data_IF_433399370389
#
_entry.id   IF_433399370389
#
_cell.length_a   1.000
_cell.length_b   1.000
_cell.length_c   1.000
_cell.angle_alpha   90.00
_cell.angle_beta   90.00
_cell.angle_gamma   90.00
#
_symmetry.space_group_name_H-M   'P 1'
#
loop_
_entity.id
_entity.type
_entity.pdbx_description
1 polymer ?
#
# COMPACT_ATOMS: atom_id res chain seq x y z
N UNK A 1 0.04 0.96 36.78
CA UNK A 1 -0.73 0.95 35.78
C UNK A 1 -0.42 -0.08 34.56
N UNK A 2 -1.74 -0.77 34.28
CA UNK A 2 -1.71 -1.75 32.97
C UNK A 2 -1.92 -0.99 31.89
N UNK A 3 -1.03 -0.80 31.06
CA UNK A 3 -1.26 0.32 29.14
C UNK A 3 -2.70 -0.54 28.88
N UNK A 4 -3.12 0.35 28.48
CA UNK A 4 -4.39 -0.06 27.82
C UNK A 4 -3.82 -1.09 26.38
N UNK A 5 -4.70 -2.51 25.99
CA UNK A 5 -3.80 -2.95 25.04
C UNK A 5 -4.02 -2.31 23.48
N UNK A 6 -3.17 -1.35 23.33
CA UNK A 6 -3.51 -0.89 21.94
C UNK A 6 -3.84 -1.71 20.83
N UNK A 7 -3.79 -2.94 20.39
CA UNK A 7 -4.68 -4.01 19.67
C UNK A 7 -6.04 -3.80 19.28
N UNK A 8 -6.76 -3.17 20.43
CA UNK A 8 -8.58 -2.48 20.35
C UNK A 8 -8.49 -1.59 19.22
N UNK A 9 -7.52 -0.41 19.45
CA UNK A 9 -7.51 0.83 19.11
C UNK A 9 -7.11 0.50 16.89
N UNK A 10 -6.00 0.21 17.05
CA UNK A 10 -5.64 -0.40 15.75
C UNK A 10 -6.63 -1.04 15.02
N UNK A 11 -7.42 -2.19 16.05
CA UNK A 11 -8.38 -3.12 15.45
C UNK A 11 -9.79 -2.01 14.80
N UNK A 12 -9.74 -1.32 15.65
CA UNK A 12 -11.18 -0.54 14.87
C UNK A 12 -10.60 0.61 14.07
N UNK A 13 -9.26 1.32 14.05
CA UNK A 13 -8.80 1.43 12.88
C UNK A 13 -9.03 1.10 11.57
N UNK A 14 -8.44 0.09 11.49
CA UNK A 14 -8.53 -0.70 10.78
C UNK A 14 -9.67 -1.55 9.96
N UNK A 15 -11.08 -1.45 11.24
CA UNK A 15 -12.17 -1.79 10.75
C UNK A 15 -13.10 -0.42 10.06
N UNK A 16 -12.38 0.76 10.31
CA UNK A 16 -12.87 1.76 9.91
C UNK A 16 -12.28 2.31 8.38
N UNK A 17 -11.11 1.63 7.98
CA UNK A 17 -10.29 2.21 7.32
C UNK A 17 -11.04 1.11 5.58
N UNK A 18 -11.28 -0.06 6.60
CA UNK A 18 -11.77 -1.23 5.40
C UNK A 18 -13.21 -0.92 5.16
N UNK A 19 -14.28 -0.41 6.00
CA UNK A 19 -15.46 0.35 5.54
C UNK A 19 -15.89 1.48 5.12
N UNK A 20 -14.60 1.91 4.93
CA UNK A 20 -14.38 3.65 4.09
C UNK A 20 -13.89 2.92 2.41
N UNK A 21 -13.24 1.73 2.74
CA UNK A 21 -12.49 1.07 1.48
C UNK A 21 -13.45 0.28 0.85
N UNK A 22 -14.43 0.03 1.28
CA UNK A 22 -15.86 -0.85 0.65
C UNK A 22 -17.12 0.29 0.15
N UNK A 23 -17.03 1.25 0.81
CA UNK A 23 -18.00 1.96 0.16
C UNK A 23 -17.08 3.15 -1.17
N UNK A 24 -16.05 3.27 -0.81
CA UNK A 24 -14.99 3.58 -1.94
C UNK A 24 -15.31 2.87 -3.49
N UNK A 25 -15.06 1.47 -2.66
CA UNK A 25 -14.99 0.42 -4.10
C UNK A 25 -16.35 0.50 -4.31
N UNK A 26 -17.75 0.37 -3.72
CA UNK A 26 -18.92 0.20 -4.52
C UNK A 26 -19.17 1.80 -5.47
N UNK A 27 -18.87 2.69 -4.84
CA UNK A 27 -18.50 3.83 -6.01
C UNK A 27 -17.76 3.50 -7.30
N UNK A 28 -16.58 3.04 -7.12
CA UNK A 28 -15.90 2.98 -8.44
C UNK A 28 -16.43 1.56 -8.96
N UNK A 29 -17.11 0.75 -8.33
CA UNK A 29 -18.27 -0.35 -9.33
C UNK A 29 -19.31 -0.15 -9.96
N UNK A 30 -19.79 1.35 -9.31
CA UNK A 30 -20.89 2.03 -9.85
C UNK A 30 -20.53 3.20 -11.28
N UNK A 31 -19.57 3.82 -11.02
CA UNK A 31 -18.81 4.39 -11.89
C UNK A 31 -18.67 3.39 -13.15
N UNK A 32 -18.24 2.24 -12.82
CA UNK A 32 -17.44 1.58 -14.34
C UNK A 32 -18.62 0.99 -15.00
N UNK A 33 -19.96 0.46 -14.39
CA UNK A 33 -20.86 0.43 -15.41
C UNK A 33 -21.94 1.15 -16.21
N UNK A 34 -21.57 2.62 -15.72
CA UNK A 34 -21.64 3.68 -16.82
C UNK A 34 -21.01 4.33 -17.83
N UNK A 35 -19.66 3.75 -18.04
CA UNK A 35 -19.08 3.31 -19.27
C UNK A 35 -18.21 4.39 -19.72
N UNK A 36 -19.16 5.66 -19.68
CA UNK A 36 -18.72 7.24 -20.38
C UNK A 36 -18.88 8.43 -20.01
N UNK A 37 -18.34 8.53 -18.94
CA UNK A 37 -18.77 9.79 -18.35
C UNK A 37 -17.63 10.30 -17.37
N UNK A 38 -17.12 9.66 -16.78
CA UNK A 38 -16.30 9.70 -16.23
C UNK A 38 -14.90 9.27 -16.25
N UNK A 39 -14.26 9.12 -16.76
CA UNK A 39 -12.89 8.23 -16.81
C UNK A 39 -11.64 9.21 -15.33
N UNK A 40 -11.39 10.09 -15.59
CA UNK A 40 -11.12 10.31 -14.09
C UNK A 40 -11.15 10.12 -12.88
N UNK A 41 -12.48 10.54 -13.01
CA UNK A 41 -13.21 9.53 -11.57
C UNK A 41 -12.53 8.34 -11.49
N UNK A 42 -13.04 7.80 -12.28
CA UNK A 42 -12.72 6.26 -12.34
C UNK A 42 -11.00 5.76 -11.80
N UNK A 43 -10.15 6.21 -12.74
CA UNK A 43 -9.28 6.97 -11.99
C UNK A 43 -8.28 7.02 -10.91
N UNK A 44 -8.88 7.99 -10.24
CA UNK A 44 -8.81 8.69 -9.52
C UNK A 44 -9.36 7.69 -8.09
N UNK A 45 -10.32 7.12 -8.35
CA UNK A 45 -10.87 5.97 -7.45
C UNK A 45 -10.25 4.54 -7.30
N UNK A 46 -9.80 4.93 -8.74
CA UNK A 46 -8.72 3.22 -9.22
C UNK A 46 -7.34 3.52 -7.90
N UNK A 47 -6.51 5.00 -7.99
CA UNK A 47 -5.41 4.79 -7.49
C UNK A 47 -5.80 5.11 -5.99
N UNK A 48 -6.85 5.83 -5.51
CA UNK A 48 -7.21 5.46 -3.97
C UNK A 48 -7.44 4.79 -3.67
N UNK A 49 -8.31 3.51 -3.92
CA UNK A 49 -9.14 2.15 -3.58
C UNK A 49 -7.03 1.04 -3.29
N UNK A 50 -6.24 1.57 -4.13
CA UNK A 50 -5.07 0.68 -4.47
C UNK A 50 -4.01 1.45 -3.00
N UNK A 51 -4.42 2.89 -2.82
CA UNK A 51 -3.74 3.59 -1.44
C UNK A 51 -4.16 2.60 -0.38
N UNK A 52 -5.60 2.64 -0.18
CA UNK A 52 -6.78 2.31 0.51
C UNK A 52 -5.95 0.74 0.99
N UNK A 53 -5.80 -0.06 0.28
CA UNK A 53 -5.54 -1.77 0.39
C UNK A 53 -4.20 -1.94 0.53
N UNK A 54 -3.12 -1.12 0.25
CA UNK A 54 -1.72 -1.57 0.99
C UNK A 54 -2.16 -0.65 2.37
N UNK A 55 -2.34 0.26 2.63
CA UNK A 55 -2.60 1.09 4.01
C UNK A 55 -2.77 -0.24 5.30
N UNK A 56 -4.15 -0.62 4.48
CA UNK A 56 -4.81 -1.76 5.25
C UNK A 56 -4.05 -3.00 5.38
N UNK A 57 -3.04 -3.48 4.40
CA UNK A 57 -2.11 -4.72 4.74
C UNK A 57 -1.12 -4.65 5.20
N UNK A 58 -0.19 -3.29 5.48
CA UNK A 58 0.75 -2.97 6.45
C UNK A 58 0.00 -2.93 8.15
N UNK A 59 -1.12 -2.22 8.29
CA UNK A 59 -1.81 -2.31 9.94
C UNK A 59 -2.15 -3.46 10.26
N UNK A 60 -2.36 -4.30 8.97
CA UNK A 60 -2.50 -6.17 9.32
C UNK A 60 -1.29 -6.68 9.57
N UNK A 61 -0.48 -6.05 8.19
CA UNK A 61 1.32 -6.77 9.16
C UNK A 61 1.58 -6.75 10.42
N UNK A 62 1.72 -5.54 10.57
CA UNK A 62 2.02 -4.69 11.99
C UNK A 62 1.26 -5.56 13.09
N UNK A 63 0.03 -5.85 13.22
CA UNK A 63 -0.77 -6.66 14.11
C UNK A 63 -0.61 -7.81 14.16
N UNK A 64 -0.16 -8.74 12.81
CA UNK A 64 0.31 -9.92 12.74
C UNK A 64 1.39 -9.88 13.82
N UNK A 65 2.73 -8.95 13.66
CA UNK A 65 3.88 -9.22 13.99
C UNK A 65 3.50 -9.02 15.60
N UNK A 66 2.91 -8.20 16.43
CA UNK A 66 2.17 -7.73 17.45
C UNK A 66 1.70 -9.43 18.11
N UNK A 67 1.11 -9.96 17.64
CA UNK A 67 0.54 -11.09 17.74
C UNK A 67 1.88 -12.21 17.99
N UNK A 68 2.37 -12.26 17.23
CA UNK A 68 3.54 -13.24 16.87
C UNK A 68 4.53 -12.94 18.18
N UNK A 69 4.76 -11.70 18.51
CA UNK A 69 5.62 -11.36 19.82
C UNK A 69 4.78 -11.70 21.07
N UNK A 70 3.68 -11.56 21.23
CA UNK A 70 2.77 -11.88 22.06
C UNK A 70 2.77 -13.81 22.38
N UNK A 71 2.60 -14.49 21.47
CA UNK A 71 2.92 -15.71 21.34
C UNK A 71 4.22 -16.28 21.94
N UNK A 72 5.04 -15.27 21.56
CA UNK A 72 6.91 -15.46 22.20
C UNK A 72 6.88 -15.58 23.59
N UNK A 73 5.73 -14.62 24.10
CA UNK A 73 6.03 -14.24 25.55
C UNK A 73 5.22 -13.75 26.26
N UNK A 74 4.28 -15.53 26.68
CA UNK A 74 3.22 -15.63 27.38
C UNK A 74 3.11 -14.84 28.70
N UNK A 75 4.14 -15.00 29.25
CA UNK A 75 4.30 -14.62 30.84
C UNK A 75 4.23 -13.34 31.28
N UNK A 76 4.80 -12.32 29.74
CA UNK A 76 4.99 -10.86 30.00
C UNK A 76 3.31 -10.59 30.13
N UNK A 77 2.48 -10.79 28.98
CA UNK A 77 1.98 -10.04 28.44
C UNK A 77 0.16 -10.89 28.69
N UNK A 78 0.57 -11.74 29.67
CA UNK A 78 -1.12 -12.49 30.31
C UNK A 78 -2.16 -12.47 29.59
N UNK A 79 -2.27 -12.68 28.19
CA UNK A 79 -3.00 -12.80 26.91
C UNK A 79 -3.47 -14.35 27.11
N UNK A 80 -4.92 -14.55 26.57
CA UNK A 80 -5.46 -15.85 27.00
C UNK A 80 -5.31 -16.72 25.42
N UNK A 81 -5.11 -17.76 25.58
CA UNK A 81 -4.88 -18.86 23.42
C UNK A 81 -6.15 -18.35 23.12
N UNK A 82 -7.46 -18.16 23.93
CA UNK A 82 -8.55 -17.69 22.83
C UNK A 82 -9.13 -16.66 22.41
N UNK A 83 -8.08 -15.65 23.04
CA UNK A 83 -8.05 -13.86 22.35
C UNK A 83 -7.25 -14.14 21.29
N UNK A 84 -5.85 -14.62 21.44
CA UNK A 84 -5.03 -14.55 20.45
C UNK A 84 -5.44 -15.43 19.09
N UNK A 85 -6.72 -16.65 19.25
CA UNK A 85 -7.21 -17.08 18.31
C UNK A 85 -8.05 -16.11 17.80
N UNK A 86 -9.07 -15.47 18.62
CA UNK A 86 -9.80 -14.33 17.70
C UNK A 86 -9.08 -13.70 17.46
N UNK A 87 -7.91 -12.88 17.70
CA UNK A 87 -7.20 -12.02 17.06
C UNK A 87 -6.57 -12.24 15.34
N UNK A 88 -6.09 -13.63 15.39
CA UNK A 88 -5.89 -14.09 14.36
C UNK A 88 -6.58 -14.39 13.01
N UNK A 89 -7.92 -15.01 13.81
CA UNK A 89 -8.99 -14.78 12.82
C UNK A 89 -9.95 -13.52 11.87
N UNK A 90 -9.61 -12.36 13.01
CA UNK A 90 -9.94 -11.01 12.55
C UNK A 90 -9.10 -10.69 11.38
N UNK A 91 -7.76 -11.32 11.77
CA UNK A 91 -6.45 -10.27 10.19
C UNK A 91 -6.89 -11.38 9.56
N UNK A 92 -7.13 -12.53 9.42
CA UNK A 92 -7.11 -13.65 8.37
C UNK A 92 -8.83 -12.93 7.39
N UNK A 93 -9.32 -12.87 7.95
CA UNK A 93 -11.18 -12.52 7.23
C UNK A 93 -10.61 -11.28 7.01
N UNK A 94 -10.07 -9.95 7.81
CA UNK A 94 -9.72 -8.67 6.86
C UNK A 94 -8.46 -9.30 5.57
N UNK A 95 -8.09 -9.92 5.82
CA UNK A 95 -7.02 -9.99 4.77
C UNK A 95 -8.00 -10.97 3.51
N UNK A 96 -8.75 -11.37 3.76
CA UNK A 96 -9.28 -12.24 2.64
C UNK A 96 -10.16 -11.34 1.83
N UNK A 97 -11.32 -10.52 2.82
CA UNK A 97 -11.83 -9.19 2.35
C UNK A 97 -11.55 -8.31 1.36
N UNK A 98 -9.93 -8.11 1.47
CA UNK A 98 -10.06 -7.12 1.05
C UNK A 98 -8.81 -7.59 -0.47
N UNK A 99 -8.37 -8.81 0.01
CA UNK A 99 -8.02 -9.36 -1.69
C UNK A 99 -9.27 -9.59 -1.96
N UNK A 100 -10.26 -9.81 -1.99
CA UNK A 100 -11.24 -10.05 -2.78
C UNK A 100 -11.62 -8.75 -3.71
N UNK A 101 -11.75 -7.68 -3.20
CA UNK A 101 -11.97 -6.83 -3.22
C UNK A 101 -10.92 -6.67 -4.59
N UNK A 102 -9.78 -6.78 -3.91
CA UNK A 102 -8.41 -6.23 -4.85
C UNK A 102 -8.61 -6.96 -6.12
N UNK A 103 -9.29 -8.21 -6.09
CA UNK A 103 -8.83 -9.53 -7.82
C UNK A 103 -10.14 -8.95 -8.48
N UNK A 104 -11.31 -8.77 -8.26
CA UNK A 104 -12.49 -8.53 -8.59
C UNK A 104 -12.35 -6.55 -9.48
N UNK A 105 -11.00 -5.80 -8.78
CA UNK A 105 -10.89 -4.98 -9.59
C UNK A 105 -9.88 -5.14 -10.03
N UNK A 106 -9.08 -6.27 -10.59
CA UNK A 106 -8.01 -6.32 -11.59
C UNK A 106 -8.81 -7.38 -12.73
N UNK A 107 -9.45 -8.67 -12.35
CA UNK A 107 -10.05 -9.40 -13.06
C UNK A 107 -10.87 -8.52 -14.22
N UNK A 108 -11.86 -7.63 -13.90
CA UNK A 108 -12.24 -6.60 -14.94
C UNK A 108 -11.31 -5.85 -15.83
N UNK A 109 -9.96 -5.87 -15.66
CA UNK A 109 -9.17 -5.36 -16.86
C UNK A 109 -8.79 -6.23 -18.27
N UNK A 110 -9.01 -7.92 -17.42
CA UNK A 110 -9.02 -8.63 -18.39
C UNK A 110 -10.12 -8.82 -19.28
N UNK A 111 -11.37 -9.12 -18.45
CA UNK A 111 -13.02 -9.58 -18.81
C UNK A 111 -13.02 -8.11 -20.23
N UNK A 112 -12.71 -6.84 -20.13
CA UNK A 112 -12.73 -5.50 -21.47
C UNK A 112 -11.81 -6.64 -22.29
N UNK A 113 -10.80 -7.06 -22.07
CA UNK A 113 -9.81 -7.33 -22.99
C UNK A 113 -10.11 -9.17 -23.65
N UNK A 114 -10.68 -9.77 -23.33
CA UNK A 114 -11.35 -11.08 -23.18
C UNK A 114 -12.27 -10.94 -24.26
N UNK A 115 -13.70 -10.15 -23.78
CA UNK A 115 -14.65 -10.35 -24.32
C UNK A 115 -15.37 -9.43 -25.62
N UNK A 116 -13.97 -8.83 -26.33
CA UNK A 116 -14.15 -8.12 -27.45
C UNK A 116 -13.76 -9.06 -28.03
N UNK A 117 -13.20 -10.57 -28.01
CA UNK A 117 -12.23 -11.42 -28.53
C UNK A 117 -12.90 -12.94 -28.55
N UNK A 118 -14.09 -13.33 -27.46
CA UNK A 118 -14.67 -14.32 -27.56
C UNK A 118 -16.31 -14.52 -27.85
N UNK A 119 -16.28 -13.24 -28.33
CA UNK A 119 -17.76 -13.63 -29.26
C UNK A 119 -18.53 -14.38 -29.49
N UNK A 120 -18.88 -15.69 -29.48
CA UNK A 120 -19.29 -17.13 -30.84
C UNK A 120 -18.62 -18.02 -31.10
N UNK A 121 -18.07 -19.35 -31.25
CA UNK A 121 -17.60 -19.75 -31.84
C UNK A 121 -17.43 -21.39 -31.81
N UNK A 122 -16.81 -21.53 -30.49
CA UNK A 122 -15.92 -23.04 -30.21
C UNK A 122 -16.49 -23.60 -28.94
N UNK A 123 -17.58 -24.38 -29.71
CA UNK A 123 -18.47 -25.05 -28.73
C UNK A 123 -18.90 -26.25 -30.03
N UNK A 124 -18.35 -26.84 -31.40
CA UNK A 124 -18.94 -27.91 -31.91
C UNK A 124 -17.67 -27.82 -32.69
N UNK A 125 -16.62 -28.25 -32.22
CA UNK A 125 -15.31 -29.53 -33.23
C UNK A 125 -14.84 -30.11 -31.97
N UNK A 126 -15.90 -31.75 -31.90
CA UNK A 126 -15.06 -32.83 -31.28
C UNK A 126 -16.49 -33.51 -31.93
N UNK A 127 -16.86 -33.58 -32.79
CA UNK A 127 -17.92 -34.82 -33.11
C UNK A 127 -17.81 -34.92 -34.87
N UNK A 128 -17.05 -35.94 -35.08
CA UNK A 128 -17.63 -36.71 -36.57
C UNK A 128 -16.27 -37.05 -37.63
N UNK A 129 -15.12 -37.38 -37.06
CA UNK A 129 -14.49 -38.51 -37.94
C UNK A 129 -14.73 -39.82 -37.97
N UNK A 130 -15.80 -39.44 -39.20
CA UNK A 130 -16.41 -40.78 -40.03
C UNK A 130 -17.14 -40.77 -41.38
N UNK A 131 -16.83 -41.65 -42.39
CA UNK A 131 -18.15 -41.39 -43.49
C UNK A 131 -17.89 -40.61 -44.70
N UNK A 132 -17.19 -41.08 -45.37
CA UNK A 132 -17.68 -41.48 -46.88
C UNK A 132 -18.28 -40.55 -47.96
N UNK A 133 -17.58 -40.16 -49.08
CA UNK A 133 -17.30 -40.03 -50.22
C UNK A 133 -18.86 -39.39 -50.63
N UNK A 134 -18.88 -38.25 -51.21
CA UNK A 134 -20.17 -37.98 -51.97
C UNK A 134 -19.94 -36.75 -52.89
N UNK A 135 -20.02 -36.76 -54.32
CA UNK A 135 -19.69 -35.69 -55.38
C UNK A 135 -20.46 -34.34 -55.33
N UNK A 136 -21.36 -33.98 -54.15
CA UNK A 136 -22.13 -32.59 -54.01
C UNK A 136 -21.09 -31.79 -53.38
N UNK A 137 -20.03 -32.01 -53.00
CA UNK A 137 -19.15 -31.40 -52.02
C UNK A 137 -18.06 -29.95 -52.43
N UNK A 138 -18.13 -30.41 -53.84
CA UNK A 138 -17.33 -29.33 -55.74
C UNK A 138 -17.49 -27.90 -54.86
N UNK A 139 -18.98 -27.57 -54.77
CA UNK A 139 -19.78 -26.55 -54.59
C UNK A 139 -19.70 -26.12 -53.48
N UNK A 140 -19.30 -26.28 -51.64
CA UNK A 140 -19.35 -25.89 -50.86
C UNK A 140 -18.03 -25.46 -50.66
N UNK A 141 -16.93 -25.94 -51.32
CA UNK A 141 -15.97 -25.94 -50.47
C UNK A 141 -15.33 -24.55 -50.92
N UNK A 142 -15.54 -23.82 -52.28
CA UNK A 142 -15.19 -22.70 -53.14
C UNK A 142 -15.78 -21.68 -52.44
N UNK A 143 -17.16 -21.91 -51.70
CA UNK A 143 -17.36 -20.71 -50.44
C UNK A 143 -17.47 -20.54 -49.68
N UNK A 144 -16.60 -21.65 -49.22
CA UNK A 144 -15.41 -21.84 -47.77
C UNK A 144 -14.47 -21.22 -47.89
N UNK A 145 -13.64 -21.37 -49.08
CA UNK A 145 -12.20 -21.01 -49.08
C UNK A 145 -12.69 -19.06 -49.64
N UNK A 146 -13.47 -18.87 -50.02
CA UNK A 146 -13.08 -16.97 -50.53
C UNK A 146 -13.95 -16.57 -48.63
N UNK A 147 -14.32 -17.32 -47.89
CA UNK A 147 -15.10 -17.28 -46.73
C UNK A 147 -13.71 -16.99 -45.72
N UNK A 148 -12.87 -17.94 -45.99
CA UNK A 148 -11.78 -18.10 -45.17
C UNK A 148 -10.72 -16.72 -45.78
N UNK A 149 -10.43 -16.30 -46.63
CA UNK A 149 -9.47 -15.32 -47.50
C UNK A 149 -10.05 -13.96 -46.68
N UNK A 150 -11.73 -13.68 -46.38
CA UNK A 150 -12.11 -12.52 -46.05
C UNK A 150 -11.47 -12.72 -44.03
N UNK A 151 -11.30 -13.91 -43.74
CA UNK A 151 -11.09 -13.98 -42.21
C UNK A 151 -9.89 -13.50 -42.27
N UNK A 152 -8.12 -13.88 -42.76
CA UNK A 152 -7.65 -13.92 -43.08
C UNK A 152 -7.25 -12.33 -42.97
N UNK A 153 -7.70 -11.26 -43.95
CA UNK A 153 -7.47 -9.97 -44.21
C UNK A 153 -7.94 -9.41 -43.21
N UNK A 154 -9.13 -9.75 -42.29
CA UNK A 154 -9.26 -9.40 -40.95
C UNK A 154 -8.81 -9.38 -39.79
N UNK A 155 -7.87 -10.68 -40.07
CA UNK A 155 -6.90 -11.30 -38.49
C UNK A 155 -5.38 -10.40 -38.65
N UNK A 156 -5.62 -9.49 -40.13
CA UNK A 156 -3.76 -8.89 -39.97
C UNK A 156 -4.17 -7.52 -39.61
N UNK A 157 -5.21 -6.89 -39.58
CA UNK A 157 -5.60 -5.78 -39.35
C UNK A 157 -5.78 -5.95 -37.65
N UNK A 158 -6.16 -7.06 -37.17
CA UNK A 158 -6.21 -7.13 -35.79
C UNK A 158 -4.92 -7.39 -35.43
N UNK A 159 -3.97 -7.88 -36.14
CA UNK A 159 -2.06 -8.00 -35.80
C UNK A 159 -1.47 -6.52 -35.62
N UNK A 160 -1.78 -5.53 -36.60
CA UNK A 160 -1.10 -4.25 -36.10
C UNK A 160 -2.04 -3.79 -34.81
N UNK A 161 -3.14 -3.89 -34.61
CA UNK A 161 -3.46 -2.85 -33.77
C UNK A 161 -3.21 -3.27 -32.15
N UNK A 162 -2.90 -4.61 -32.21
CA UNK A 162 -2.16 -5.39 -30.80
C UNK A 162 -0.58 -4.69 -31.13
N UNK A 163 0.38 -4.79 -32.45
CA UNK A 163 1.36 -3.87 -32.46
C UNK A 163 1.10 -2.41 -31.49
N UNK A 164 0.07 -1.25 -31.87
CA UNK A 164 -0.04 -0.74 -31.01
C UNK A 164 -0.65 -0.23 -29.77
N UNK A 165 -0.91 -1.40 -29.13
CA UNK A 165 -1.06 -1.46 -27.47
C UNK A 165 0.37 -2.56 -27.00
N UNK A 166 0.75 -3.14 -27.98
CA UNK A 166 2.29 -3.39 -27.26
C UNK A 166 2.92 -1.68 -27.46
N UNK A 167 3.09 -1.14 -28.00
CA UNK A 167 3.42 -0.11 -28.24
C UNK A 167 3.29 1.16 -27.01
N UNK A 168 1.81 1.12 -26.50
CA UNK A 168 1.64 1.61 -25.50
C UNK A 168 1.68 1.18 -24.40
N UNK A 169 1.97 0.11 -23.97
CA UNK A 169 2.11 -0.76 -22.82
C UNK A 169 4.06 -0.75 -22.60
N UNK A 170 4.43 -0.93 -23.71
CA UNK A 170 6.23 -0.24 -23.23
C UNK A 170 6.45 1.15 -23.09
N UNK A 171 5.69 2.48 -23.45
CA UNK A 171 5.48 3.32 -23.36
C UNK A 171 5.51 3.50 -21.38
N UNK A 172 4.33 3.35 -20.89
CA UNK A 172 3.51 3.38 -19.90
C UNK A 172 4.40 2.70 -18.62
N UNK A 173 5.31 1.10 -18.96
CA UNK A 173 6.34 0.75 -18.31
C UNK A 173 6.98 1.39 -18.26
N UNK A 174 7.78 2.50 -19.29
CA UNK A 174 9.07 3.04 -19.54
C UNK A 174 8.65 4.47 -18.74
N UNK A 175 7.89 4.71 -18.34
CA UNK A 175 7.26 6.07 -17.76
C UNK A 175 7.18 5.88 -16.61
N UNK A 176 6.89 4.91 -15.89
CA UNK A 176 6.63 3.98 -14.57
C UNK A 176 7.73 3.54 -14.12
N UNK A 177 8.59 2.67 -15.02
CA UNK A 177 10.40 2.92 -14.49
C UNK A 177 11.20 3.88 -14.49
N UNK A 178 10.92 5.09 -15.14
CA UNK A 178 11.55 6.30 -14.88
C UNK A 178 10.80 7.27 -13.47
N UNK A 179 9.77 6.84 -13.57
CA UNK A 179 9.39 7.89 -12.55
C UNK A 179 9.53 7.20 -11.15
N UNK A 180 10.04 5.64 -11.04
CA UNK A 180 10.53 4.83 -9.80
C UNK A 180 11.85 5.15 -9.56
N UNK A 181 12.61 5.11 -10.50
CA UNK A 181 14.18 5.67 -10.75
C UNK A 181 14.24 7.33 -10.49
N UNK A 182 13.39 8.06 -10.65
CA UNK A 182 13.24 9.57 -10.31
C UNK A 182 12.57 9.40 -9.20
N UNK A 183 12.07 8.42 -8.17
CA UNK A 183 11.38 8.42 -6.79
C UNK A 183 12.45 7.98 -5.60
N UNK A 184 13.21 7.00 -6.13
CA UNK A 184 14.51 6.50 -5.70
C UNK A 184 15.75 7.58 -5.85
N UNK A 185 15.87 8.82 -6.81
CA UNK A 185 16.65 9.39 -6.45
C UNK A 185 16.58 10.53 -5.46
N UNK A 186 15.15 11.13 -5.34
CA UNK A 186 14.53 11.60 -4.39
C UNK A 186 14.41 10.70 -3.11
N UNK A 187 14.55 9.92 -2.63
CA UNK A 187 14.87 9.18 -1.63
C UNK A 187 15.91 8.99 -0.90
N UNK A 188 17.38 9.23 -2.25
CA UNK A 188 18.27 9.24 -1.72
C UNK A 188 18.79 11.17 -1.32
N UNK A 189 17.88 11.76 -1.52
CA UNK A 189 17.92 13.18 -1.30
C UNK A 189 17.30 13.33 0.06
N UNK A 190 16.40 12.64 0.07
CA UNK A 190 15.52 12.78 1.28
C UNK A 190 16.33 11.91 2.82
N UNK A 191 16.99 10.94 2.05
CA UNK A 191 18.30 10.46 3.16
C UNK A 191 19.50 11.05 3.49
N UNK A 192 19.97 12.15 2.50
CA UNK A 192 20.85 13.04 2.51
C UNK A 192 20.24 14.35 3.85
N UNK A 193 19.45 15.22 3.16
CA UNK A 193 18.46 15.80 3.75
C UNK A 193 17.97 15.35 5.63
N UNK A 194 18.17 14.27 5.68
CA UNK A 194 18.00 13.45 7.12
C UNK A 194 19.27 13.23 7.79
N UNK A 195 20.18 12.50 7.34
CA UNK A 195 21.76 12.90 7.58
C UNK A 195 22.14 14.33 7.66
N UNK A 196 21.89 15.23 7.19
CA UNK A 196 22.06 16.80 7.54
C UNK A 196 21.26 17.46 8.56
N UNK A 197 20.27 16.53 9.19
CA UNK A 197 19.12 17.23 9.76
C UNK A 197 19.13 16.02 11.19
N UNK A 198 20.20 14.93 11.21
CA UNK A 198 20.44 14.23 12.36
C UNK A 198 22.01 14.91 12.62
N UNK A 199 23.06 15.52 12.00
CA UNK A 199 23.61 16.37 12.28
C UNK A 199 23.69 17.65 12.70
N UNK A 200 22.61 18.39 12.25
CA UNK A 200 22.46 19.47 12.89
C UNK A 200 21.67 19.16 14.10
N UNK A 201 20.74 18.55 14.53
CA UNK A 201 20.12 17.63 15.64
C UNK A 201 21.35 17.62 16.38
N UNK A 202 22.26 16.86 16.43
CA UNK A 202 22.95 16.62 17.28
C UNK A 202 24.25 17.51 17.72
N UNK A 203 24.43 18.68 16.87
CA UNK A 203 25.15 19.92 17.36
C UNK A 203 24.18 20.65 18.35
N UNK A 204 23.04 20.61 17.90
CA UNK A 204 22.40 21.62 18.94
C UNK A 204 21.76 20.77 20.18
N UNK A 205 21.72 19.34 20.38
CA UNK A 205 21.76 17.90 21.47
C UNK A 205 23.21 18.61 22.28
N UNK A 206 24.35 18.52 21.65
CA UNK A 206 25.48 19.21 21.76
C UNK A 206 25.76 20.42 22.73
N UNK A 207 24.92 21.25 22.20
CA UNK A 207 25.09 22.76 22.53
C UNK A 207 24.35 22.73 23.65
N UNK A 208 23.33 22.30 23.55
CA UNK A 208 21.94 22.00 25.02
C UNK A 208 22.96 21.12 25.99
N UNK A 209 23.21 20.13 25.99
CA UNK A 209 23.83 19.59 26.79
C UNK A 209 25.58 20.29 27.41
N UNK A 210 26.06 20.77 26.64
CA UNK A 210 27.16 22.04 27.12
C UNK A 210 26.30 23.03 27.76
N UNK A 211 25.65 23.57 27.42
CA UNK A 211 24.91 24.92 28.00
C UNK A 211 24.42 24.73 29.51
N UNK A 212 23.85 23.31 29.69
CA UNK A 212 23.10 22.76 30.72
C UNK A 212 24.37 22.83 31.85
N UNK A 213 25.44 21.84 31.15
CA UNK A 213 26.89 21.44 31.58
C UNK A 213 27.38 22.61 32.05
N UNK A 214 27.58 24.13 31.58
CA UNK A 214 28.26 25.48 31.52
C UNK A 214 27.43 26.17 32.81
N UNK A 215 26.25 25.67 32.95
CA UNK A 215 25.38 26.49 34.05
C UNK A 215 25.76 25.98 35.59
N UNK A 216 27.17 24.79 35.65
CA UNK A 216 27.70 24.37 37.10
C UNK A 216 28.56 25.09 37.52
N UNK A 217 28.80 26.76 37.09
CA UNK A 217 29.95 27.26 37.29
C UNK A 217 30.33 27.50 38.68
N UNK A 218 32.11 27.60 38.98
CA UNK A 218 32.26 27.16 40.24
C UNK A 218 32.62 28.45 40.72
N UNK A 219 32.53 29.27 40.06
CA UNK A 219 31.57 31.25 40.35
C UNK A 219 30.62 31.52 40.97
N UNK A 220 29.27 31.16 40.70
CA UNK A 220 28.26 30.62 41.58
C UNK A 220 28.13 30.33 42.86
N UNK A 221 28.74 29.39 43.03
CA UNK A 221 29.32 28.59 44.24
C UNK A 221 30.33 29.06 45.30
N UNK A 222 30.82 30.13 44.89
CA UNK A 222 31.74 30.73 45.10
C UNK A 222 31.00 32.47 45.88
N UNK A 223 30.50 32.83 45.00
CA UNK A 223 29.62 33.69 45.41
C UNK A 223 28.12 33.42 46.34
N UNK A 224 28.03 32.60 46.25
CA UNK A 224 26.95 32.24 47.35
C UNK A 224 27.54 31.59 48.55
N UNK A 225 29.22 31.08 48.32
CA UNK A 225 29.64 31.00 49.52
C UNK A 225 30.09 32.46 50.57
N UNK A 226 30.48 33.48 49.47
CA UNK A 226 30.82 34.34 50.12
C UNK A 226 29.79 35.32 50.69
N UNK A 227 28.70 35.38 49.70
CA UNK A 227 27.50 35.82 50.72
C UNK A 227 26.95 35.12 51.58
N UNK A 228 27.44 34.07 52.27
CA UNK A 228 27.14 33.29 53.32
C UNK A 228 27.80 33.85 54.48
N UNK A 229 29.14 33.60 54.18
CA UNK A 229 30.28 34.11 54.97
C UNK A 229 29.70 35.76 55.66
N UNK A 230 29.51 36.37 54.86
CA UNK A 230 28.78 37.98 55.40
C UNK A 230 27.45 38.02 55.87
N UNK A 231 27.05 37.03 55.55
CA UNK A 231 25.51 36.84 56.49
C UNK A 231 25.97 36.43 57.92
N UNK A 232 27.23 35.40 58.00
CA UNK A 232 27.33 34.78 59.30
C UNK A 232 27.96 35.66 60.23
N UNK A 233 28.79 36.84 59.59
CA UNK A 233 29.59 37.90 60.01
C UNK A 233 28.59 39.22 60.47
N UNK A 234 27.65 39.42 59.95
CA UNK A 234 26.09 40.06 60.47
C UNK A 234 25.53 39.80 61.35
N UNK A 235 25.41 38.35 61.56
CA UNK A 235 24.81 37.92 62.81
C UNK A 235 25.51 37.42 63.69
N UNK A 236 26.75 37.60 64.03
CA UNK A 236 27.95 37.87 65.18
C UNK A 236 28.11 38.88 65.18
N UNK A 237 27.92 39.56 64.39
CA UNK A 237 28.10 41.36 65.38
C UNK A 237 26.42 41.77 65.81
N UNK A 238 25.32 41.09 65.61
CA UNK A 238 24.04 41.73 66.38
C UNK A 238 24.07 41.05 67.23
N UNK A 239 24.99 39.41 67.29
CA UNK A 239 24.92 38.86 68.89
C UNK A 239 25.77 39.49 69.94
N UNK A 240 26.83 40.18 69.61
CA UNK A 240 28.21 40.94 70.27
C UNK A 240 27.86 42.40 71.12
N UNK A 241 27.04 42.97 69.94
CA UNK A 241 26.56 44.11 69.90
C UNK A 241 25.42 44.31 70.49
#
# INVERSE_FOLDING_TARGET
MTVEDPFFVVKNEVVEAVNKTKDLYQRWSELKDLNLISKEEIEWTTTELKNSFRSIEWDLEDLEETISIVEKNPKKFKIDCTEINTRKAFIDKTKEEVQLMRDKMFETKEKKTRQGLLGTGYAKYTRLENEVESPTQSNFIDDTQQAQQLIIDSQEEQIERVGNTVGTLKSMSKQIGNELEEQSVMLDELGYEMEVTESKMDATVGKIAKALHMTSDKRQWTAIGVLLLIIFIIILLFFIL
#
